data_IF_948001381839
#
_entry.id   IF_948001381839
#
_cell.length_a   1.000
_cell.length_b   1.000
_cell.length_c   1.000
_cell.angle_alpha   90.00
_cell.angle_beta   90.00
_cell.angle_gamma   90.00
#
_symmetry.space_group_name_H-M   'P 1'
#
loop_
_entity.id
_entity.type
_entity.pdbx_description
1 polymer ?
#
# COMPACT_ATOMS: atom_id res chain seq x y z
N UNK A 1 2.97 8.16 0.34
CA UNK A 1 2.72 6.63 -0.20
C UNK A 1 3.37 6.65 -2.02
N UNK A 2 2.61 5.48 -2.15
CA UNK A 2 3.37 4.86 -3.17
C UNK A 2 3.08 5.86 -4.82
N UNK A 3 1.94 6.81 -4.56
CA UNK A 3 1.40 7.84 -5.58
C UNK A 3 0.76 8.89 -4.56
N UNK A 4 0.45 9.93 -5.44
CA UNK A 4 -0.47 11.20 -4.79
C UNK A 4 -1.30 11.36 -5.72
N UNK A 5 -1.71 10.51 -6.35
CA UNK A 5 -3.21 10.72 -7.09
C UNK A 5 -4.29 10.08 -6.23
N UNK A 6 -5.24 10.52 -6.49
CA UNK A 6 -6.66 10.20 -6.06
C UNK A 6 -7.67 9.47 -6.88
N UNK A 7 -7.53 9.50 -8.62
CA UNK A 7 -8.11 8.90 -9.44
C UNK A 7 -7.79 7.53 -9.14
N UNK A 8 -8.49 6.61 -9.81
CA UNK A 8 -8.24 5.04 -9.51
C UNK A 8 -7.17 4.98 -10.92
N UNK A 9 -7.92 5.53 -12.79
CA UNK A 9 -6.91 5.39 -13.15
C UNK A 9 -5.59 5.70 -13.38
N UNK A 10 -4.62 7.14 -12.77
CA UNK A 10 -4.08 7.74 -12.18
C UNK A 10 -3.30 6.82 -11.22
N UNK A 11 -3.67 6.16 -10.49
CA UNK A 11 -3.43 5.38 -9.55
C UNK A 11 -2.48 4.61 -10.28
N UNK A 12 -3.11 3.40 -10.98
CA UNK A 12 -2.60 2.16 -11.57
C UNK A 12 -1.75 2.58 -12.87
N UNK A 13 -1.74 3.70 -13.13
CA UNK A 13 -0.53 4.84 -14.05
C UNK A 13 0.62 4.67 -13.34
N UNK A 14 0.40 5.11 -12.39
CA UNK A 14 1.90 4.97 -11.32
C UNK A 14 2.36 3.69 -11.01
N UNK A 15 1.40 3.05 -10.28
CA UNK A 15 1.91 1.27 -10.21
C UNK A 15 2.31 1.07 -10.92
N UNK A 16 1.96 0.75 -12.41
CA UNK A 16 2.35 0.10 -13.21
C UNK A 16 3.80 0.27 -13.00
N UNK A 17 4.31 1.47 -13.45
CA UNK A 17 5.35 2.13 -13.79
C UNK A 17 7.11 1.63 -12.77
N UNK A 18 5.86 1.24 -11.43
CA UNK A 18 7.03 0.83 -10.17
C UNK A 18 7.03 -0.52 -9.75
N UNK A 19 6.30 -1.27 -10.85
CA UNK A 19 6.03 -3.02 -10.28
C UNK A 19 6.50 -3.69 -11.77
N UNK A 20 7.72 -4.48 -11.71
CA UNK A 20 7.78 -5.31 -13.04
C UNK A 20 6.70 -6.21 -13.05
N UNK A 21 7.02 -6.09 -14.61
CA UNK A 21 5.03 -6.62 -15.62
C UNK A 21 4.72 -8.45 -15.61
N UNK A 22 6.18 -8.79 -14.68
CA UNK A 22 5.43 -10.24 -14.20
C UNK A 22 4.94 -10.35 -12.92
N UNK A 23 5.02 -9.15 -11.98
CA UNK A 23 4.00 -9.37 -11.02
C UNK A 23 2.93 -7.99 -11.07
N UNK A 24 2.22 -7.64 -12.07
CA UNK A 24 1.36 -7.12 -12.30
C UNK A 24 0.19 -7.77 -11.79
N UNK A 25 0.09 -8.99 -12.14
CA UNK A 25 -1.21 -9.60 -11.72
C UNK A 25 -1.27 -9.52 -10.07
N UNK A 26 -0.11 -9.86 -9.53
CA UNK A 26 -0.14 -10.65 -7.93
C UNK A 26 -0.01 -9.32 -7.73
N UNK A 27 0.66 -7.89 -7.69
CA UNK A 27 1.05 -6.94 -6.82
C UNK A 27 -0.48 -6.27 -6.45
N UNK A 28 -1.49 -6.00 -7.04
CA UNK A 28 -3.01 -5.65 -6.32
C UNK A 28 -3.57 -6.64 -5.74
N UNK A 29 -3.20 -7.75 -5.64
CA UNK A 29 -3.60 -9.37 -4.55
C UNK A 29 -2.65 -8.77 -3.57
N UNK A 30 -1.84 -8.34 -3.33
CA UNK A 30 -0.98 -8.34 -2.00
C UNK A 30 -1.41 -7.24 -1.83
N UNK A 31 -1.61 -6.03 -1.95
CA UNK A 31 -2.02 -4.62 -1.50
C UNK A 31 -3.51 -5.12 -0.95
N UNK A 32 -4.60 -5.76 -1.29
CA UNK A 32 -5.51 -6.33 -1.64
C UNK A 32 -5.85 -6.76 0.02
N UNK A 33 -4.65 -7.68 0.10
CA UNK A 33 -4.63 -9.37 1.53
C UNK A 33 -3.80 -8.31 2.66
N UNK A 34 -2.56 -7.75 2.37
CA UNK A 34 -2.02 -6.00 3.03
C UNK A 34 -3.33 -5.85 4.06
N UNK A 35 -3.90 -4.91 3.11
CA UNK A 35 -4.69 -3.60 3.59
C UNK A 35 -6.12 -4.70 4.28
N UNK A 36 -6.79 -5.77 3.97
CA UNK A 36 -7.58 -6.30 4.72
C UNK A 36 -7.16 -7.17 6.40
N UNK A 37 -5.94 -7.51 6.28
CA UNK A 37 -5.00 -8.01 7.65
C UNK A 37 -4.21 -7.66 8.47
N UNK A 38 -3.76 -6.22 7.91
CA UNK A 38 -2.33 -5.92 8.19
C UNK A 38 -2.80 -4.29 8.30
N UNK A 39 -2.82 -3.35 7.30
CA UNK A 39 -3.50 -1.88 7.44
C UNK A 39 -5.17 -1.43 6.87
N UNK A 40 -5.18 -1.75 8.49
CA UNK A 40 -6.87 -1.92 8.06
C UNK A 40 -6.74 -0.30 8.20
N UNK A 41 -8.35 0.06 8.25
CA UNK A 41 -8.93 1.76 7.88
C UNK A 41 -8.73 2.11 8.87
N UNK A 42 -8.96 1.62 10.00
CA UNK A 42 -9.41 2.62 11.27
C UNK A 42 -8.27 2.12 12.38
N UNK A 43 -7.65 0.55 12.56
CA UNK A 43 -6.84 0.53 13.18
C UNK A 43 -5.79 -0.70 13.05
N UNK A 44 -5.10 0.32 12.02
CA UNK A 44 -3.89 -0.45 11.15
C UNK A 44 -3.07 -1.33 12.42
N UNK A 45 -2.45 -2.33 11.69
CA UNK A 45 -1.30 -3.07 13.00
C UNK A 45 0.17 -2.80 12.73
N UNK A 46 0.48 -1.58 12.60
CA UNK A 46 1.92 -0.94 12.50
C UNK A 46 3.11 -1.93 12.69
N UNK A 47 2.96 -1.74 14.26
CA UNK A 47 4.27 -2.32 14.79
C UNK A 47 4.50 -4.16 14.55
N UNK A 48 3.20 -4.55 14.05
CA UNK A 48 3.93 -5.66 13.25
C UNK A 48 4.17 -5.86 11.75
N UNK A 49 3.69 -4.59 11.31
CA UNK A 49 3.78 -4.53 9.69
C UNK A 49 4.92 -4.87 8.97
N UNK A 50 5.01 -5.87 7.50
CA UNK A 50 6.52 -5.64 7.28
C UNK A 50 6.90 -4.61 6.73
N UNK A 51 6.34 -3.66 6.32
CA UNK A 51 6.18 -2.44 5.55
C UNK A 51 6.17 -1.42 6.22
N UNK A 52 6.54 -1.38 7.69
CA UNK A 52 6.48 -0.37 8.81
C UNK A 52 7.94 0.55 8.44
N UNK A 53 9.17 -0.07 8.32
CA UNK A 53 10.12 0.86 7.63
C UNK A 53 9.82 1.87 6.72
N UNK A 54 9.09 1.43 5.53
CA UNK A 54 9.26 2.12 4.13
C UNK A 54 7.92 2.88 4.62
N UNK A 55 6.75 2.37 5.31
CA UNK A 55 5.52 3.17 5.20
C UNK A 55 5.80 4.24 6.00
N UNK A 56 5.38 5.86 5.05
CA UNK A 56 5.28 7.25 6.02
C UNK A 56 3.94 6.99 6.65
N UNK A 57 3.09 6.14 6.98
CA UNK A 57 2.18 6.18 7.61
C UNK A 57 2.06 5.56 8.86
N UNK A 58 3.02 5.03 8.87
CA UNK A 58 3.20 3.91 10.33
C UNK A 58 3.69 4.45 11.32
N UNK A 59 4.25 6.00 10.81
CA UNK A 59 5.29 6.30 11.99
C UNK A 59 4.50 7.90 12.15
N UNK A 60 3.46 8.34 11.62
CA UNK A 60 2.80 8.86 11.94
C UNK A 60 1.68 8.54 13.58
N UNK A 61 1.91 9.12 14.46
CA UNK A 61 1.21 8.81 15.73
C UNK A 61 -0.25 8.88 15.22
N UNK A 62 -0.75 7.80 15.90
CA UNK A 62 -2.43 7.79 15.58
C UNK A 62 -2.70 8.89 16.35
N UNK A 63 -2.94 10.01 15.96
CA UNK A 63 -4.22 10.72 16.78
C UNK A 63 -5.38 10.49 16.82
#
# INVERSE_FOLDING_TARGET
>A
GLTREHDPVKIERDLVKLVPRVDWHRFPHLLIWHGRRVCLARTPRCGGCVLSDLCPSSRVEAS
#
